data_IF_875099356698
#
_entry.id   IF_875099356698
#
_cell.length_a   1.000
_cell.length_b   1.000
_cell.length_c   1.000
_cell.angle_alpha   90.00
_cell.angle_beta   90.00
_cell.angle_gamma   90.00
#
_symmetry.space_group_name_H-M   'P 1'
#
loop_
_entity.id
_entity.type
_entity.pdbx_description
1 polymer ?
#
# COMPACT_ATOMS: atom_id res chain seq x y z
N UNK A 1 10.12 -20.97 -0.05
CA UNK A 1 9.80 -20.14 1.50
C UNK A 1 10.49 -18.67 1.24
N UNK A 2 10.26 -17.81 0.66
CA UNK A 2 10.93 -16.91 0.25
C UNK A 2 10.71 -15.79 1.89
N UNK A 3 11.70 -15.30 1.96
CA UNK A 3 12.47 -14.40 3.38
C UNK A 3 11.06 -13.16 2.51
N UNK A 4 10.47 -11.85 3.80
CA UNK A 4 10.10 -10.82 3.62
C UNK A 4 11.34 -10.37 2.90
N UNK A 5 12.08 -10.12 3.34
CA UNK A 5 13.13 -9.15 2.73
C UNK A 5 13.81 -9.27 1.72
N UNK A 6 13.86 -10.42 1.16
CA UNK A 6 13.82 -10.86 -0.74
C UNK A 6 12.45 -10.22 -1.27
N UNK A 7 11.63 -10.56 -0.63
CA UNK A 7 9.90 -9.97 -1.53
C UNK A 7 9.74 -8.35 -1.13
N UNK A 8 10.45 -7.68 -0.63
CA UNK A 8 11.11 -6.21 -0.29
C UNK A 8 11.64 -5.78 -1.36
N UNK A 9 13.20 -6.33 -1.47
CA UNK A 9 13.88 -6.15 -2.38
C UNK A 9 13.82 -5.73 -3.96
N UNK A 10 12.66 -7.35 -4.29
CA UNK A 10 12.33 -7.29 -5.55
C UNK A 10 11.71 -6.37 -5.79
N UNK A 11 10.47 -6.16 -4.96
CA UNK A 11 9.50 -4.82 -5.12
C UNK A 11 9.98 -3.07 -5.06
N UNK A 12 10.97 -3.36 -4.54
CA UNK A 12 11.56 -1.84 -4.43
C UNK A 12 12.58 -1.35 -5.56
N UNK A 13 13.23 -2.75 -6.49
CA UNK A 13 13.93 -2.74 -7.85
C UNK A 13 12.51 -2.31 -8.52
N UNK A 14 11.31 -3.40 -8.37
CA UNK A 14 10.56 -3.02 -9.74
C UNK A 14 9.79 -1.69 -9.58
N UNK A 15 9.53 -1.04 -8.47
CA UNK A 15 9.21 0.37 -8.10
C UNK A 15 10.45 1.34 -8.69
N UNK A 16 11.25 1.13 -8.92
CA UNK A 16 12.57 2.12 -9.11
C UNK A 16 12.31 3.27 -8.02
N UNK A 17 12.05 2.71 -6.61
CA UNK A 17 11.80 3.58 -5.67
C UNK A 17 13.43 3.78 -4.62
N UNK A 18 13.54 4.48 -3.87
CA UNK A 18 14.89 4.77 -3.18
C UNK A 18 14.47 4.40 -1.90
N UNK A 19 16.08 3.71 -1.42
CA UNK A 19 15.80 3.01 0.00
C UNK A 19 14.53 4.24 1.05
N UNK A 20 15.08 5.30 1.01
CA UNK A 20 14.30 6.57 1.89
C UNK A 20 12.57 6.38 1.34
N UNK A 21 12.16 6.15 0.35
CA UNK A 21 11.16 5.95 0.03
C UNK A 21 10.23 5.13 0.21
N UNK A 22 11.08 3.55 -0.09
CA UNK A 22 10.70 2.43 0.20
C UNK A 22 10.16 2.02 1.73
N UNK A 23 11.26 2.60 2.67
CA UNK A 23 11.01 2.20 4.18
C UNK A 23 9.31 3.20 4.40
N UNK A 24 8.56 4.11 3.65
CA UNK A 24 7.61 5.10 4.05
C UNK A 24 6.13 3.72 3.89
N UNK A 25 6.69 2.95 2.84
CA UNK A 25 5.47 1.97 2.84
C UNK A 25 5.04 0.97 3.68
N UNK A 26 4.10 0.65 4.05
CA UNK A 26 3.19 -0.46 4.76
C UNK A 26 2.82 -1.33 3.97
N UNK A 27 2.92 -2.70 4.35
CA UNK A 27 2.79 -3.85 3.97
C UNK A 27 0.85 -4.43 4.72
N UNK A 28 0.39 -5.27 3.73
CA UNK A 28 -0.33 -6.05 4.30
C UNK A 28 -0.84 -7.42 3.26
N UNK A 29 -1.95 -8.23 3.76
CA UNK A 29 -1.92 -8.73 3.26
C UNK A 29 -4.09 -8.89 3.20
N UNK A 30 -3.81 -9.14 2.08
CA UNK A 30 -5.59 -8.70 1.62
C UNK A 30 -6.51 -9.75 1.19
N UNK A 31 -7.25 -10.40 1.57
CA UNK A 31 -8.57 -10.95 1.02
C UNK A 31 -9.58 -10.05 0.04
N UNK A 32 -9.23 -10.65 -0.68
CA UNK A 32 -10.70 -9.24 -1.07
C UNK A 32 -10.33 -8.28 -0.69
N UNK A 33 -11.70 -7.44 -0.44
CA UNK A 33 -11.21 -6.02 0.39
C UNK A 33 -11.02 -5.95 1.77
N UNK A 34 -10.67 -7.24 2.41
CA UNK A 34 -10.36 -7.01 3.74
C UNK A 34 -9.07 -7.41 4.00
N UNK A 35 -8.52 -7.30 5.28
CA UNK A 35 -7.28 -7.07 5.81
C UNK A 35 -7.38 -8.51 6.51
N UNK A 36 -6.08 -9.66 6.31
CA UNK A 36 -6.05 -10.67 7.03
C UNK A 36 -4.59 -10.16 8.20
N UNK A 37 -3.95 -9.74 7.64
CA UNK A 37 -2.89 -9.29 8.19
C UNK A 37 -1.93 -7.97 7.55
N UNK A 38 -1.14 -7.38 8.92
CA UNK A 38 -0.01 -6.49 8.24
C UNK A 38 1.26 -7.35 8.83
N UNK A 39 2.50 -6.98 7.59
CA UNK A 39 3.52 -7.69 7.11
C UNK A 39 4.55 -6.62 8.05
N UNK A 40 5.05 -6.92 9.41
CA UNK A 40 5.91 -5.79 9.93
C UNK A 40 7.74 -6.46 9.50
N UNK A 41 8.69 -5.84 9.60
CA UNK A 41 10.06 -6.08 9.62
C UNK A 41 10.33 -7.53 10.19
N UNK A 42 9.45 -8.06 11.19
CA UNK A 42 9.79 -8.95 12.22
C UNK A 42 9.31 -10.43 11.52
N UNK A 43 8.63 -10.37 10.80
CA UNK A 43 7.80 -11.46 10.15
C UNK A 43 9.06 -12.25 9.33
N UNK A 44 9.83 -12.78 9.55
CA UNK A 44 10.56 -13.86 9.21
C UNK A 44 10.04 -14.34 8.18
N UNK A 45 9.61 -15.09 8.07
CA UNK A 45 9.39 -16.16 6.87
C UNK A 45 7.83 -16.01 6.23
N UNK A 46 7.41 -15.28 5.38
CA UNK A 46 5.90 -15.20 4.39
C UNK A 46 5.76 -16.82 3.77
N UNK A 47 5.27 -16.94 5.00
CA UNK A 47 4.18 -18.69 4.46
C UNK A 47 2.96 -18.49 3.51
N UNK A 48 3.40 -18.25 2.10
CA UNK A 48 1.97 -18.18 1.07
C UNK A 48 1.26 -19.34 1.56
N UNK A 49 1.63 -20.52 1.77
CA UNK A 49 0.44 -21.99 2.21
C UNK A 49 -0.88 -21.31 3.54
N UNK A 50 -0.30 -20.46 3.99
CA UNK A 50 -1.51 -20.01 4.94
C UNK A 50 -2.53 -18.97 3.75
N UNK A 51 -1.58 -18.36 3.02
CA UNK A 51 -3.09 -17.32 2.08
C UNK A 51 -3.87 -18.72 1.10
N UNK A 52 -3.00 -20.14 0.86
CA UNK A 52 -3.78 -20.85 -0.03
C UNK A 52 -5.04 -21.35 0.51
N UNK A 53 -5.02 -21.83 1.76
CA UNK A 53 -6.19 -22.06 3.18
C UNK A 53 -7.44 -21.02 2.78
N UNK A 54 -7.06 -19.97 2.02
CA UNK A 54 -8.48 -18.93 1.52
C UNK A 54 -8.89 -19.24 0.69
N UNK A 55 -9.98 -19.29 0.33
CA UNK A 55 -11.32 -19.90 -0.78
C UNK A 55 -11.22 -18.33 -2.07
N UNK A 56 -10.51 -17.88 -1.46
CA UNK A 56 -10.14 -16.76 -2.80
C UNK A 56 -8.49 -16.13 -2.77
N UNK A 57 -8.23 -15.78 -3.72
CA UNK A 57 -7.02 -15.11 -3.96
C UNK A 57 -6.61 -13.94 -3.44
N UNK A 58 -5.68 -14.42 -2.04
CA UNK A 58 -5.02 -13.46 -1.36
C UNK A 58 -3.79 -12.06 -2.34
N UNK A 59 -3.85 -11.04 -1.97
CA UNK A 59 -3.46 -9.94 -2.94
C UNK A 59 -2.20 -9.26 -1.63
N UNK A 60 -0.97 -9.13 -1.90
CA UNK A 60 -0.10 -8.03 -1.11
C UNK A 60 -0.73 -6.81 -1.55
N UNK A 61 -0.92 -6.16 -0.60
CA UNK A 61 -1.03 -4.63 -0.27
C UNK A 61 -0.14 -3.72 0.05
N UNK A 62 0.41 -2.90 -0.89
CA UNK A 62 0.94 -1.89 -0.45
C UNK A 62 0.85 -0.16 -0.33
N UNK A 63 1.02 -0.01 0.93
CA UNK A 63 -0.12 1.02 1.72
C UNK A 63 1.30 2.46 1.85
N UNK A 64 0.67 3.75 1.49
CA UNK A 64 1.67 4.62 1.76
C UNK A 64 0.85 5.14 2.96
N UNK A 65 1.57 5.88 3.79
CA UNK A 65 0.78 6.34 5.08
C UNK A 65 0.32 7.73 4.30
N UNK A 66 -1.05 8.08 5.13
CA UNK A 66 -1.61 9.10 4.57
C UNK A 66 -1.03 10.59 3.99
N UNK A 67 0.38 10.98 4.04
CA UNK A 67 1.03 12.30 3.61
C UNK A 67 1.21 11.99 2.39
N UNK A 68 1.67 11.22 1.46
CA UNK A 68 1.34 10.93 0.27
C UNK A 68 0.32 12.16 -0.25
N UNK A 69 0.27 13.28 -0.76
CA UNK A 69 -0.53 14.12 -1.60
C UNK A 69 -0.61 13.43 -2.42
N UNK A 70 -2.01 12.69 -2.92
CA UNK A 70 -2.60 12.31 -4.06
C UNK A 70 -2.53 13.74 -4.78
N UNK A 71 -1.32 13.30 -5.80
CA UNK A 71 -1.57 14.64 -7.29
C UNK A 71 -2.84 15.28 -7.06
N UNK A 72 -3.11 16.34 -6.38
CA UNK A 72 -4.30 17.08 -5.92
C UNK A 72 -4.37 17.25 -7.80
N UNK A 73 -5.37 16.88 -8.19
CA UNK A 73 -6.15 17.42 -9.52
C UNK A 73 -6.66 18.65 -9.63
N UNK A 74 -5.64 19.52 -9.10
CA UNK A 74 -6.35 20.99 -9.43
C UNK A 74 -7.18 21.35 -10.16
N UNK A 75 -8.91 20.72 -10.01
CA UNK A 75 -9.70 21.31 -10.86
C UNK A 75 -10.26 22.87 -10.38
N UNK A 76 -9.94 23.47 -11.80
CA UNK A 76 -9.11 24.80 -11.74
C UNK A 76 -9.65 25.38 -10.54
N UNK A 77 -9.25 26.54 -10.02
CA UNK A 77 -9.51 27.56 -9.75
C UNK A 77 -10.92 28.36 -10.66
N UNK A 78 -12.09 28.08 -10.66
CA UNK A 78 -13.04 28.83 -11.13
C UNK A 78 -14.26 28.83 -10.37
N UNK A 79 -14.57 30.15 -9.99
CA UNK A 79 -15.73 30.45 -9.07
C UNK A 79 -15.63 29.64 -7.92
N UNK A 80 -15.36 30.19 -6.90
CA UNK A 80 -15.88 30.75 -5.64
C UNK A 80 -17.65 31.63 -6.30
N UNK A 81 -18.24 30.83 -5.98
CA UNK A 81 -20.00 31.58 -5.85
C UNK A 81 -20.21 32.10 -4.94
N UNK A 82 -20.57 33.15 -4.55
CA UNK A 82 -20.59 34.44 -3.46
C UNK A 82 -21.72 33.94 -3.20
N UNK A 83 -21.88 33.87 -1.60
CA UNK A 83 -23.00 33.48 -0.71
C UNK A 83 -23.85 34.22 -1.05
N UNK A 84 -25.32 34.61 -0.96
CA UNK A 84 -25.99 35.53 -1.67
C UNK A 84 -26.58 35.82 -0.16
N UNK A 85 -26.76 36.73 0.57
CA UNK A 85 -27.51 36.29 1.66
C UNK A 85 -29.47 37.39 1.24
N UNK A 86 -30.07 36.54 1.27
CA UNK A 86 -31.47 37.22 1.07
C UNK A 86 -32.42 37.47 2.49
#
# INVERSE_FOLDING_TARGET
>A
NESFDDVKHRLQTKLGLTNREFEKYRFSILNGSKLISRCDDNMGRINLRELKLIHNACWLGLELPLISNPRKTRKSLCSEKPIRIN
#
